data_IF_347637499314
#
_entry.id   IF_347637499314
#
_cell.length_a   1.000
_cell.length_b   1.000
_cell.length_c   1.000
_cell.angle_alpha   90.00
_cell.angle_beta   90.00
_cell.angle_gamma   90.00
#
_symmetry.space_group_name_H-M   'P 1'
#
loop_
_entity.id
_entity.type
_entity.pdbx_description
1 polymer ?
#
# COMPACT_ATOMS: atom_id res chain seq x y z
N UNK A 1 -13.50 -11.56 10.83
CA UNK A 1 -14.75 -11.29 10.14
C UNK A 1 -14.84 -9.62 10.05
N UNK A 2 -15.40 -8.84 9.28
CA UNK A 2 -14.97 -7.57 9.04
C UNK A 2 -16.26 -7.22 9.57
N UNK A 3 -16.60 -6.12 10.65
CA UNK A 3 -18.03 -5.47 10.99
C UNK A 3 -18.76 -5.23 10.21
N UNK A 4 -19.54 -5.21 9.73
CA UNK A 4 -20.42 -4.70 8.47
C UNK A 4 -20.57 -3.11 8.76
N UNK A 5 -20.60 -2.67 9.82
CA UNK A 5 -20.21 -0.69 10.07
C UNK A 5 -18.59 -0.23 9.00
N UNK A 6 -17.76 -1.62 8.61
CA UNK A 6 -16.61 -1.12 8.18
C UNK A 6 -16.43 -0.85 6.78
N UNK A 7 -17.88 -1.19 6.22
CA UNK A 7 -17.92 -0.94 4.71
C UNK A 7 -19.22 0.53 4.81
N UNK A 8 -18.60 1.47 3.65
CA UNK A 8 -19.22 2.61 3.90
C UNK A 8 -20.50 2.13 3.13
N UNK A 9 -21.49 3.25 3.71
CA UNK A 9 -23.05 2.84 3.73
C UNK A 9 -23.90 2.05 4.27
N UNK A 10 -23.47 1.07 4.84
CA UNK A 10 -23.94 -0.17 5.13
C UNK A 10 -24.42 -0.22 7.11
N UNK A 11 -25.24 -0.63 7.06
CA UNK A 11 -25.18 -0.92 8.57
C UNK A 11 -26.27 -1.88 8.97
N UNK A 12 -26.13 -3.16 10.15
CA UNK A 12 -26.67 -4.05 10.53
C UNK A 12 -28.03 -3.42 10.91
N UNK A 13 -29.14 -4.55 10.19
CA UNK A 13 -30.50 -4.53 11.23
C UNK A 13 -31.23 -5.86 11.60
N UNK A 14 -32.27 -5.57 11.84
CA UNK A 14 -32.92 -6.89 12.00
C UNK A 14 -32.87 -8.48 11.57
N UNK A 15 -31.24 -8.94 11.49
CA UNK A 15 -31.37 -10.33 11.08
C UNK A 15 -30.32 -10.18 9.58
N UNK A 16 -30.16 -9.05 9.09
CA UNK A 16 -29.67 -8.40 7.76
C UNK A 16 -28.70 -7.17 7.81
N UNK A 17 -28.27 -6.57 6.93
CA UNK A 17 -28.01 -5.09 6.20
C UNK A 17 -28.69 -4.37 5.52
N UNK A 18 -28.89 -3.30 5.74
CA UNK A 18 -29.53 -2.17 4.91
C UNK A 18 -28.09 -1.18 4.34
N UNK A 19 -28.41 -1.42 2.62
CA UNK A 19 -26.95 -0.59 2.25
C UNK A 19 -27.62 0.33 1.47
N UNK A 20 -26.93 1.74 2.40
CA UNK A 20 -27.46 2.90 1.19
C UNK A 20 -26.60 3.32 0.07
N UNK A 21 -27.12 3.12 -1.17
CA UNK A 21 -26.25 3.73 -1.91
C UNK A 21 -26.92 4.67 -3.49
N UNK A 22 -26.36 5.43 -3.64
CA UNK A 22 -26.64 6.42 -4.88
C UNK A 22 -26.16 5.99 -6.28
N UNK A 23 -26.76 5.15 -7.29
CA UNK A 23 -26.35 4.37 -8.63
C UNK A 23 -25.96 5.81 -9.32
N UNK A 24 -25.10 6.13 -10.36
CA UNK A 24 -24.33 6.51 -11.17
C UNK A 24 -25.18 7.35 -11.54
N UNK A 25 -25.56 8.33 -11.90
CA UNK A 25 -26.24 9.28 -13.01
C UNK A 25 -27.43 9.32 -12.40
N UNK A 26 -28.07 9.10 -10.99
CA UNK A 26 -29.65 9.16 -10.47
C UNK A 26 -28.88 10.34 -9.16
N UNK A 27 -29.87 11.48 -8.69
CA UNK A 27 -29.97 12.55 -8.01
C UNK A 27 -30.55 11.59 -6.30
N UNK A 28 -31.63 10.62 -6.11
CA UNK A 28 -31.95 9.99 -5.45
C UNK A 28 -30.94 8.90 -4.75
N UNK A 29 -30.85 8.94 -3.26
CA UNK A 29 -30.39 7.69 -2.64
C UNK A 29 -31.39 6.15 -2.73
N UNK A 30 -30.89 5.22 -2.80
CA UNK A 30 -31.82 3.87 -2.23
C UNK A 30 -31.27 3.14 -1.03
N UNK A 31 -32.30 2.27 -0.70
CA UNK A 31 -31.78 1.57 0.10
C UNK A 31 -32.57 0.50 0.10
N UNK A 32 -30.89 -0.93 0.08
CA UNK A 32 -31.29 -2.26 -0.32
C UNK A 32 -31.46 -2.89 1.15
N UNK A 33 -32.27 -4.04 1.51
CA UNK A 33 -32.45 -4.89 2.57
C UNK A 33 -31.83 -6.13 2.09
N UNK A 34 -30.84 -6.96 2.28
CA UNK A 34 -29.92 -7.61 2.14
C UNK A 34 -29.09 -8.55 3.24
N UNK A 35 -28.89 -10.14 2.99
CA UNK A 35 -28.94 -10.92 3.74
C UNK A 35 -27.31 -11.01 4.04
N UNK A 36 -26.53 -10.45 3.08
CA UNK A 36 -24.83 -10.10 3.62
C UNK A 36 -24.26 -9.04 2.62
N UNK A 37 -23.43 -8.86 3.10
CA UNK A 37 -22.39 -7.57 2.18
C UNK A 37 -21.31 -8.84 2.11
N UNK A 38 -20.66 -8.81 0.64
CA UNK A 38 -18.91 -8.72 0.80
C UNK A 38 -18.24 -7.59 0.19
N UNK A 39 -17.23 -7.37 0.86
CA UNK A 39 -16.07 -6.39 0.78
C UNK A 39 -15.49 -6.77 -0.67
N UNK A 40 -15.45 -6.27 -1.84
CA UNK A 40 -14.37 -6.31 -3.15
C UNK A 40 -13.69 -5.65 -3.18
N UNK A 41 -13.87 -4.09 -2.40
CA UNK A 41 -13.09 -2.45 -2.67
C UNK A 41 -11.37 -2.91 -3.12
N UNK A 42 -10.93 -4.19 -2.84
CA UNK A 42 -9.40 -4.17 -3.22
C UNK A 42 -9.12 -3.37 -1.39
N UNK A 43 -7.62 -3.77 -1.47
CA UNK A 43 -6.51 -2.86 -0.21
C UNK A 43 -7.51 -1.57 0.09
N UNK A 44 -6.95 -1.06 1.21
CA UNK A 44 -6.76 0.98 1.59
C UNK A 44 -5.21 0.84 0.94
N UNK A 45 -4.85 1.57 -0.29
CA UNK A 45 -3.79 2.45 -0.49
C UNK A 45 -3.50 3.42 -0.56
N UNK A 46 -4.60 4.34 0.34
CA UNK A 46 -4.26 5.53 1.37
C UNK A 46 -3.34 5.61 2.67
N UNK A 47 -2.28 5.82 2.54
CA UNK A 47 -1.68 5.24 4.40
C UNK A 47 -2.16 6.48 5.15
N UNK A 48 -2.50 6.98 4.28
CA UNK A 48 -3.49 8.17 5.93
C UNK A 48 -4.29 7.53 6.49
N UNK A 49 -5.37 6.90 6.35
CA UNK A 49 -6.06 5.86 6.04
C UNK A 49 -6.04 4.67 7.37
N UNK A 50 -4.61 4.05 7.17
CA UNK A 50 -4.14 3.05 7.70
C UNK A 50 -4.07 3.16 9.18
N UNK A 51 -4.91 2.37 10.05
CA UNK A 51 -4.63 2.23 11.23
C UNK A 51 -3.57 1.51 12.21
N UNK A 52 -2.78 0.91 11.53
CA UNK A 52 -1.61 0.45 11.79
C UNK A 52 -0.49 1.13 12.27
N UNK A 53 -0.31 1.24 13.56
CA UNK A 53 0.41 1.97 14.24
C UNK A 53 1.87 2.19 13.93
N UNK A 54 2.90 1.22 13.14
CA UNK A 54 3.79 1.47 12.42
C UNK A 54 3.86 2.00 11.38
N UNK A 55 2.90 1.77 10.69
CA UNK A 55 2.71 2.95 9.01
C UNK A 55 2.28 4.34 9.63
N UNK A 56 1.50 4.44 10.68
CA UNK A 56 1.02 5.65 11.07
C UNK A 56 2.53 6.20 11.17
N UNK A 57 3.17 5.68 11.75
CA UNK A 57 4.55 6.10 12.59
C UNK A 57 5.64 6.98 11.56
N UNK A 58 5.76 5.72 10.72
CA UNK A 58 6.53 6.28 9.10
C UNK A 58 5.83 7.51 8.83
N UNK A 59 5.04 7.46 8.54
CA UNK A 59 4.73 9.08 7.63
C UNK A 59 4.37 10.35 8.76
N UNK A 60 3.97 10.10 9.84
CA UNK A 60 4.29 10.80 11.28
C UNK A 60 5.54 11.59 11.16
N UNK A 61 6.49 10.35 11.25
CA UNK A 61 8.39 10.68 11.13
C UNK A 61 8.59 11.13 10.02
N UNK A 62 8.10 11.51 8.66
CA UNK A 62 8.11 11.84 7.88
C UNK A 62 9.12 10.88 6.65
N UNK A 63 9.43 9.55 7.58
CA UNK A 63 10.55 8.55 6.91
C UNK A 63 9.72 8.19 5.29
N UNK A 64 8.32 8.22 5.26
CA UNK A 64 7.48 7.83 3.85
C UNK A 64 6.80 9.14 3.73
N UNK A 65 6.07 9.10 2.70
CA UNK A 65 5.22 10.37 2.16
C UNK A 65 3.96 9.72 1.46
N UNK A 66 2.53 9.85 1.26
CA UNK A 66 2.26 9.13 0.41
C UNK A 66 1.95 10.24 -0.91
N UNK A 67 1.92 9.36 -2.00
CA UNK A 67 1.78 10.04 -3.27
C UNK A 67 0.71 11.17 -3.20
N UNK A 68 0.26 12.26 -4.33
CA UNK A 68 -0.19 13.39 -4.20
C UNK A 68 -2.00 12.57 -4.51
N UNK A 69 -2.27 11.13 -4.93
CA UNK A 69 -3.47 10.83 -5.01
C UNK A 69 -3.59 9.80 -3.74
N UNK A 70 -3.12 9.41 -3.27
CA UNK A 70 -3.44 8.46 -2.13
C UNK A 70 -3.57 7.07 -2.57
N UNK A 71 -2.76 7.02 -3.90
CA UNK A 71 -2.98 5.16 -4.14
C UNK A 71 -1.33 4.70 -4.02
N UNK A 72 -0.03 4.88 -2.91
CA UNK A 72 0.51 4.87 -2.09
C UNK A 72 1.43 5.50 -1.71
N UNK A 73 2.21 5.26 -1.35
CA UNK A 73 3.80 5.95 -1.43
C UNK A 73 4.42 6.53 -2.42
N UNK A 74 5.28 7.58 -2.35
CA UNK A 74 6.27 8.30 -3.27
C UNK A 74 7.39 7.92 -3.69
N UNK A 75 7.93 7.69 -4.49
CA UNK A 75 9.63 6.75 -4.65
C UNK A 75 9.82 7.62 -6.12
N UNK A 76 11.16 7.34 -6.14
CA UNK A 76 12.21 7.78 -7.40
C UNK A 76 11.56 6.64 -8.40
N UNK A 77 12.18 6.69 -9.65
CA UNK A 77 11.93 5.45 -10.59
C UNK A 77 12.10 4.52 -10.37
N UNK A 78 13.60 4.02 -9.85
CA UNK A 78 13.78 2.96 -9.24
C UNK A 78 12.94 2.05 -7.89
N UNK A 79 12.48 2.67 -7.00
CA UNK A 79 11.27 2.52 -6.53
C UNK A 79 12.14 2.92 -4.88
N UNK A 80 13.18 3.87 -4.68
CA UNK A 80 13.63 4.51 -3.61
C UNK A 80 12.69 5.00 -2.66
N UNK A 81 12.20 5.15 -1.76
CA UNK A 81 11.19 5.92 -1.05
C UNK A 81 11.93 7.63 -1.38
N UNK A 82 10.64 8.05 -1.19
CA UNK A 82 10.78 9.91 -0.96
C UNK A 82 10.16 10.35 0.42
N UNK A 83 11.25 10.93 1.13
CA UNK A 83 10.67 11.12 2.41
C UNK A 83 9.70 12.22 2.41
N UNK A 84 8.94 12.75 3.34
CA UNK A 84 8.67 14.17 3.99
C UNK A 84 9.34 15.46 3.46
N UNK A 85 10.26 15.41 3.32
CA UNK A 85 11.60 16.83 3.07
C UNK A 85 11.62 16.46 1.77
N UNK A 86 11.72 15.88 0.93
CA UNK A 86 11.81 15.29 -0.31
C UNK A 86 13.14 14.46 -0.61
N UNK A 87 13.93 13.97 0.14
CA UNK A 87 14.56 13.73 -0.01
C UNK A 87 14.69 11.87 -0.20
N UNK A 88 15.19 11.70 -1.44
CA UNK A 88 15.53 9.83 -2.05
C UNK A 88 15.63 9.45 -1.16
N UNK A 89 15.51 8.29 -0.80
CA UNK A 89 16.51 7.57 0.61
C UNK A 89 17.07 6.14 0.17
N UNK A 90 18.25 6.47 0.02
CA UNK A 90 19.46 5.73 -0.15
C UNK A 90 19.47 4.10 0.31
N UNK A 91 18.51 3.54 1.56
CA UNK A 91 18.44 2.36 2.32
C UNK A 91 16.98 1.69 2.36
N UNK A 92 16.15 2.36 1.77
CA UNK A 92 14.68 2.07 2.20
C UNK A 92 13.78 2.02 0.55
N UNK A 93 13.71 1.21 0.04
CA UNK A 93 12.91 0.88 -1.37
C UNK A 93 12.18 0.18 -0.66
N UNK A 94 11.22 -0.03 -2.10
CA UNK A 94 9.88 -0.31 -2.16
C UNK A 94 9.52 -1.02 -3.73
N UNK A 95 8.76 -2.13 -3.77
CA UNK A 95 8.24 -2.85 -4.88
C UNK A 95 7.03 -3.17 -4.33
N UNK A 96 5.88 -3.04 -5.20
CA UNK A 96 4.61 -3.44 -4.71
C UNK A 96 3.70 -2.34 -5.07
N UNK A 97 2.61 -2.86 -4.58
CA UNK A 97 1.42 -2.26 -4.91
C UNK A 97 1.05 -1.08 -4.19
N UNK A 98 2.05 -0.46 -3.15
CA UNK A 98 2.13 1.03 -2.58
C UNK A 98 3.01 1.63 -3.35
N UNK A 99 3.35 1.34 -5.01
CA UNK A 99 3.73 2.39 -6.61
C UNK A 99 2.47 2.34 -7.27
N UNK A 100 1.70 1.81 -6.99
CA UNK A 100 0.32 2.18 -7.83
C UNK A 100 -0.01 4.04 -8.03
N UNK A 101 0.74 4.19 -7.51
CA UNK A 101 0.45 5.95 -7.84
C UNK A 101 1.56 6.45 -8.81
N UNK A 102 2.70 5.89 -8.73
CA UNK A 102 3.31 5.99 -10.17
C UNK A 102 3.49 5.07 -11.17
N UNK A 103 3.23 3.43 -10.58
CA UNK A 103 3.05 2.62 -11.84
C UNK A 103 1.72 1.72 -11.36
N UNK A 104 0.81 1.91 -12.65
CA UNK A 104 -0.25 1.12 -12.11
C UNK A 104 -0.66 -0.04 -12.37
N UNK A 105 0.37 -0.93 -13.05
CA UNK A 105 0.49 -2.47 -12.73
C UNK A 105 1.30 -3.20 -11.89
N UNK A 106 2.09 -2.18 -10.91
CA UNK A 106 2.90 -2.66 -10.17
C UNK A 106 1.52 -3.43 -8.80
N UNK A 107 1.26 -4.31 -9.48
CA UNK A 107 0.48 -5.48 -8.66
C UNK A 107 0.54 -6.71 -9.42
N UNK A 108 0.94 -7.18 -10.40
CA UNK A 108 0.93 -7.85 -11.25
C UNK A 108 2.13 -8.61 -11.37
N UNK A 109 2.20 -10.03 -11.18
CA UNK A 109 3.44 -11.05 -11.04
C UNK A 109 4.62 -10.67 -11.83
N UNK A 110 4.31 -10.72 -13.08
CA UNK A 110 5.45 -10.33 -14.53
C UNK A 110 6.48 -9.37 -13.55
N UNK A 111 5.22 -7.72 -13.74
CA UNK A 111 6.10 -7.08 -13.27
C UNK A 111 6.69 -6.26 -11.92
N UNK A 112 6.15 -7.20 -11.00
CA UNK A 112 7.14 -7.20 -9.52
C UNK A 112 8.29 -8.39 -9.47
N UNK A 113 8.03 -9.05 -10.64
CA UNK A 113 9.47 -9.86 -10.92
C UNK A 113 10.72 -9.36 -11.44
N UNK A 114 10.32 -8.55 -12.56
CA UNK A 114 11.18 -7.99 -13.08
C UNK A 114 12.07 -6.58 -12.14
N UNK A 115 11.04 -6.02 -11.76
CA UNK A 115 11.18 -4.40 -10.75
C UNK A 115 11.82 -5.51 -9.49
N UNK A 116 11.39 -6.59 -8.68
CA UNK A 116 12.15 -6.97 -8.02
C UNK A 116 13.49 -7.03 -8.32
N UNK A 117 13.78 -8.27 -9.66
CA UNK A 117 15.72 -8.46 -10.01
C UNK A 117 16.05 -6.94 -9.98
N UNK A 118 15.87 -6.12 -10.49
CA UNK A 118 16.25 -4.60 -11.00
C UNK A 118 17.14 -4.20 -9.66
N UNK A 119 15.80 -4.26 -8.70
CA UNK A 119 16.42 -3.77 -7.17
C UNK A 119 17.41 -4.32 -6.93
N UNK A 120 17.16 -5.96 -6.67
CA UNK A 120 18.26 -6.56 -6.52
C UNK A 120 19.20 -6.08 -6.78
N UNK A 121 19.83 -6.19 -7.94
CA UNK A 121 21.02 -5.71 -8.81
C UNK A 121 21.37 -4.57 -8.16
N UNK A 122 20.79 -3.55 -8.23
CA UNK A 122 21.07 -2.11 -7.53
C UNK A 122 21.67 -2.05 -5.91
N UNK A 123 20.91 -3.16 -5.26
CA UNK A 123 21.54 -2.83 -3.83
C UNK A 123 22.29 -3.98 -3.85
N UNK A 124 22.94 -5.27 -5.00
CA UNK A 124 24.22 -5.61 -4.42
C UNK A 124 25.14 -5.10 -4.60
N UNK A 125 25.47 -3.84 -5.77
CA UNK A 125 26.03 -3.21 -6.77
C UNK A 125 26.50 -1.87 -5.28
N UNK A 126 25.28 -2.16 -4.28
CA UNK A 126 25.99 -0.80 -3.36
C UNK A 126 26.80 -1.40 -1.81
N UNK A 127 26.55 -2.99 -2.01
CA UNK A 127 26.85 -3.62 -0.70
C UNK A 127 28.45 -3.90 -0.93
N UNK A 128 29.54 -3.58 0.21
CA UNK A 128 30.93 -3.77 0.47
C UNK A 128 30.29 -5.07 0.66
N UNK A 129 31.23 -6.46 0.22
CA UNK A 129 31.36 -7.77 0.74
C UNK A 129 32.13 -7.69 1.41
N UNK A 130 32.34 -7.43 2.93
CA UNK A 130 33.69 -7.54 3.66
C UNK A 130 33.74 -9.55 3.93
N UNK A 131 34.79 -9.85 3.17
CA UNK A 131 35.10 -11.46 3.42
C UNK A 131 35.46 -11.48 5.02
N UNK A 132 34.83 -12.09 5.81
CA UNK A 132 35.42 -12.77 6.90
C UNK A 132 36.56 -13.31 6.97
N UNK A 133 37.96 -13.71 6.96
CA UNK A 133 38.60 -14.34 6.91
C UNK A 133 38.46 -15.11 8.07
N UNK A 134 38.28 -16.79 7.85
CA UNK A 134 38.73 -17.44 9.26
C UNK A 134 39.72 -17.78 9.17
N UNK A 135 40.52 -17.25 9.84
CA UNK A 135 41.76 -18.07 10.12
C UNK A 135 41.74 -19.50 11.00
N UNK A 136 41.73 -20.35 10.67
CA UNK A 136 42.03 -21.67 11.55
C UNK A 136 43.51 -21.72 11.67
N UNK A 137 43.91 -21.04 12.95
CA UNK A 137 45.57 -21.64 13.30
C UNK A 137 45.43 -23.50 13.09
N UNK A 138 46.53 -23.29 13.05
CA UNK A 138 47.51 -24.83 12.72
C UNK A 138 47.19 -25.68 14.03
#
# INVERSE_FOLDING_TARGET
MHRVNSVPGCGESDGGVDVRMLPRGESAEMVLRIARVINCTGPETDLRKVEDAFVRRLVECGVVRPDALGLGLDTDAHGAIVSADGRVQDRLMLVGPLRKGQLWENTAVPELRHETLAMAKGLAGRVVVVKRGVEVGV
#
